data_IF_073833256157
#
_entry.id   IF_073833256157
#
_cell.length_a   1.000
_cell.length_b   1.000
_cell.length_c   1.000
_cell.angle_alpha   90.00
_cell.angle_beta   90.00
_cell.angle_gamma   90.00
#
_symmetry.space_group_name_H-M   'P 1'
#
loop_
_entity.id
_entity.type
_entity.pdbx_description
1 polymer ?
#
# COMPACT_ATOMS: atom_id res chain seq x y z
N UNK A 1 -1.87 34.26 -72.91
CA UNK A 1 -1.42 34.49 -71.43
C UNK A 1 -1.80 33.60 -70.56
N UNK A 2 -1.30 32.52 -70.18
CA UNK A 2 -2.73 31.65 -69.60
C UNK A 2 -3.02 31.99 -67.67
N UNK A 3 -3.81 32.29 -67.14
CA UNK A 3 -4.35 32.53 -66.03
C UNK A 3 -3.50 31.30 -64.90
N UNK A 4 -3.28 31.92 -64.03
CA UNK A 4 -2.43 31.08 -62.97
C UNK A 4 -3.75 30.19 -61.94
N UNK A 5 -3.52 28.88 -61.82
CA UNK A 5 -4.65 28.06 -61.00
C UNK A 5 -4.14 28.18 -59.74
N UNK A 6 -5.10 28.91 -58.84
CA UNK A 6 -4.08 28.55 -57.27
C UNK A 6 -4.70 27.58 -56.05
N UNK A 7 -3.51 27.37 -55.91
CA UNK A 7 -2.95 25.92 -55.38
C UNK A 7 -4.38 25.20 -54.16
N UNK A 8 -4.35 23.84 -54.14
CA UNK A 8 -5.17 23.16 -53.31
C UNK A 8 -4.65 23.34 -52.08
N UNK A 9 -4.73 24.60 -51.14
CA UNK A 9 -4.33 24.51 -49.32
C UNK A 9 -5.57 23.75 -48.63
N UNK A 10 -6.72 24.00 -49.31
CA UNK A 10 -7.99 23.46 -48.46
C UNK A 10 -8.38 22.45 -48.13
N UNK A 11 -7.64 20.86 -48.77
CA UNK A 11 -7.57 19.85 -48.98
C UNK A 11 -6.84 19.19 -47.32
N UNK A 12 -5.57 19.90 -47.24
CA UNK A 12 -4.86 19.10 -46.38
C UNK A 12 -5.27 19.24 -44.84
N UNK A 13 -5.73 20.43 -44.33
CA UNK A 13 -6.36 21.16 -43.58
C UNK A 13 -7.51 20.27 -42.83
N UNK A 14 -8.61 19.97 -43.59
CA UNK A 14 -9.75 19.10 -43.54
C UNK A 14 -9.43 18.03 -43.18
N UNK A 15 -8.16 17.15 -43.71
CA UNK A 15 -8.16 16.01 -43.74
C UNK A 15 -7.05 15.83 -41.89
N UNK A 16 -6.46 16.98 -41.78
CA UNK A 16 -5.89 16.87 -40.57
C UNK A 16 -7.31 17.20 -39.25
N UNK A 17 -8.04 18.32 -39.43
CA UNK A 17 -9.42 18.09 -38.80
C UNK A 17 -10.16 16.84 -37.90
N UNK A 18 -10.50 16.03 -39.66
CA UNK A 18 -10.58 14.91 -39.55
C UNK A 18 -10.35 14.01 -38.81
N UNK A 19 -8.66 13.57 -38.90
CA UNK A 19 -7.56 12.81 -38.24
C UNK A 19 -7.46 13.51 -36.35
N UNK A 20 -7.98 14.44 -36.27
CA UNK A 20 -7.39 14.81 -34.78
C UNK A 20 -9.04 14.62 -34.35
N UNK A 21 -10.04 14.56 -35.13
CA UNK A 21 -11.76 14.11 -34.57
C UNK A 21 -11.88 12.81 -33.85
N UNK A 22 -11.46 11.75 -35.01
CA UNK A 22 -11.01 10.28 -34.29
C UNK A 22 -10.00 10.11 -33.43
N UNK A 23 -8.95 10.81 -33.67
CA UNK A 23 -7.95 10.70 -32.80
C UNK A 23 -8.82 10.98 -30.95
N UNK A 24 -9.66 11.73 -31.00
CA UNK A 24 -10.19 12.42 -29.86
C UNK A 24 -10.91 11.23 -29.41
N UNK A 25 -12.15 11.12 -30.43
CA UNK A 25 -13.17 10.28 -29.90
C UNK A 25 -12.78 8.43 -29.86
N UNK A 26 -11.26 8.16 -30.40
CA UNK A 26 -11.03 7.24 -30.00
C UNK A 26 -10.56 7.32 -28.40
N UNK A 27 -9.91 8.12 -28.02
CA UNK A 27 -9.40 7.97 -26.60
C UNK A 27 -10.45 8.09 -25.83
N UNK A 28 -11.65 9.19 -26.04
CA UNK A 28 -12.35 9.63 -25.25
C UNK A 28 -13.37 7.99 -25.31
N UNK A 29 -13.66 6.99 -26.49
CA UNK A 29 -13.94 6.00 -26.15
C UNK A 29 -13.07 5.07 -25.58
N UNK A 30 -11.80 5.32 -25.72
CA UNK A 30 -11.28 4.15 -24.78
C UNK A 30 -11.26 4.70 -23.24
N UNK A 31 -11.29 5.66 -22.55
CA UNK A 31 -11.29 6.03 -21.59
C UNK A 31 -12.94 6.07 -20.89
N UNK A 32 -14.11 6.21 -21.76
CA UNK A 32 -15.12 5.56 -21.42
C UNK A 32 -15.23 4.05 -20.75
N UNK A 33 -14.45 3.39 -21.87
CA UNK A 33 -14.47 1.89 -21.49
C UNK A 33 -13.92 1.73 -20.17
N UNK A 34 -12.62 2.39 -20.07
CA UNK A 34 -11.86 2.06 -18.57
C UNK A 34 -12.74 2.53 -17.69
N UNK A 35 -13.43 3.80 -17.74
CA UNK A 35 -14.26 4.29 -16.61
C UNK A 35 -15.57 2.99 -16.22
N UNK A 36 -16.31 2.53 -17.35
CA UNK A 36 -17.23 1.92 -17.37
C UNK A 36 -16.94 0.01 -16.68
N UNK A 37 -16.06 -0.23 -17.18
CA UNK A 37 -15.60 -1.63 -16.78
C UNK A 37 -14.05 -1.69 -15.57
N UNK A 38 -14.04 -0.57 -14.86
CA UNK A 38 -13.17 -0.41 -13.53
C UNK A 38 -11.71 -0.32 -14.09
N UNK A 39 -11.31 -0.25 -15.15
CA UNK A 39 -10.25 0.08 -15.59
C UNK A 39 -9.55 -1.47 -15.75
N UNK A 40 -9.00 -2.44 -16.15
CA UNK A 40 -8.05 -3.36 -16.22
C UNK A 40 -7.30 -2.64 -14.45
N UNK A 41 -8.38 -3.35 -13.31
CA UNK A 41 -7.90 -3.70 -11.79
C UNK A 41 -6.66 -4.84 -12.32
N UNK A 42 -5.80 -4.88 -11.93
CA UNK A 42 -4.66 -5.48 -11.70
C UNK A 42 -5.34 -7.28 -10.74
N UNK A 43 -4.53 -8.09 -11.32
CA UNK A 43 -5.03 -9.53 -10.11
C UNK A 43 -4.67 -8.92 -8.68
N UNK A 44 -5.58 -8.18 -7.78
CA UNK A 44 -6.05 -8.40 -6.73
C UNK A 44 -6.68 -9.06 -5.51
N UNK A 45 -5.77 -8.95 -4.19
CA UNK A 45 -6.50 -9.47 -3.51
C UNK A 45 -7.30 -8.79 -2.33
N UNK A 46 -8.20 -9.57 -1.90
CA UNK A 46 -9.48 -9.04 -0.84
C UNK A 46 -9.61 -9.97 0.10
N UNK A 47 -9.58 -9.24 1.39
CA UNK A 47 -10.23 -10.10 2.79
C UNK A 47 -11.47 -9.43 2.81
N UNK A 48 -12.59 -10.23 3.23
CA UNK A 48 -14.00 -10.27 3.87
C UNK A 48 -14.21 -10.60 4.89
N UNK A 49 -14.86 -9.63 5.94
CA UNK A 49 -15.05 -9.91 7.25
C UNK A 49 -16.29 -11.56 7.24
N UNK A 50 -15.89 -12.63 7.86
CA UNK A 50 -16.88 -13.50 7.63
C UNK A 50 -18.03 -13.13 9.00
N UNK A 51 -18.41 -11.87 9.67
CA UNK A 51 -19.12 -11.53 10.60
C UNK A 51 -20.32 -11.07 9.90
N UNK A 52 -20.60 -11.06 8.57
CA UNK A 52 -21.90 -10.14 7.53
C UNK A 52 -21.70 -9.09 7.40
N UNK A 53 -21.17 -8.31 8.36
CA UNK A 53 -20.98 -6.73 8.83
C UNK A 53 -20.48 -5.65 7.85
N UNK A 54 -20.07 -6.94 6.26
CA UNK A 54 -19.68 -6.11 5.26
C UNK A 54 -18.27 -5.45 5.21
N UNK A 55 -16.96 -5.37 6.20
CA UNK A 55 -16.09 -5.27 6.63
C UNK A 55 -15.22 -5.62 5.20
N UNK A 56 -14.43 -4.90 4.64
CA UNK A 56 -13.72 -5.34 3.85
C UNK A 56 -12.17 -5.00 3.77
N UNK A 57 -11.28 -5.41 2.72
CA UNK A 57 -9.94 -4.53 2.12
C UNK A 57 -9.55 -5.08 1.37
N UNK A 58 -9.20 -4.04 0.14
CA UNK A 58 -8.24 -4.66 -0.78
C UNK A 58 -6.87 -4.35 -0.69
N UNK A 59 -6.40 -5.06 -1.66
CA UNK A 59 -5.09 -4.78 -1.47
C UNK A 59 -4.02 -5.43 -2.64
N UNK A 60 -3.05 -4.94 -2.73
CA UNK A 60 -2.08 -5.74 -4.46
C UNK A 60 -1.43 -6.77 -3.88
N UNK A 61 -1.20 -8.01 -4.81
CA UNK A 61 -0.34 -8.95 -4.24
C UNK A 61 0.56 -8.71 -3.37
N UNK A 62 1.24 -7.87 -3.64
CA UNK A 62 2.43 -7.43 -3.18
C UNK A 62 2.94 -7.05 -1.36
N UNK A 63 1.53 -6.29 -1.34
CA UNK A 63 0.88 -5.79 -0.19
C UNK A 63 0.51 -7.25 0.80
N UNK A 64 0.01 -7.91 0.29
CA UNK A 64 -0.04 -9.53 0.21
C UNK A 64 0.68 -10.27 0.68
N UNK A 65 1.41 -10.25 0.14
CA UNK A 65 3.17 -11.04 0.45
C UNK A 65 3.39 -10.41 1.84
N UNK A 66 3.56 -9.04 1.81
CA UNK A 66 4.28 -8.28 3.09
C UNK A 66 3.56 -8.34 4.34
N UNK A 67 1.98 -8.64 4.27
CA UNK A 67 1.20 -8.60 5.43
C UNK A 67 1.09 -10.13 5.95
N UNK A 68 1.35 -11.10 5.04
CA UNK A 68 1.11 -12.46 5.11
C UNK A 68 2.99 -12.32 5.86
N UNK A 69 4.05 -12.17 5.63
CA UNK A 69 5.72 -11.99 5.80
C UNK A 69 5.65 -11.22 7.82
N UNK A 70 5.10 -9.80 7.86
CA UNK A 70 4.55 -9.60 8.85
C UNK A 70 3.92 -10.70 9.96
N UNK A 71 2.72 -10.91 9.85
CA UNK A 71 1.62 -12.32 10.52
C UNK A 71 2.62 -13.52 10.40
N UNK A 72 3.67 -14.10 10.07
CA UNK A 72 4.21 -15.33 9.94
C UNK A 72 5.39 -15.15 11.02
N UNK A 73 6.33 -13.94 10.64
CA UNK A 73 6.90 -13.55 11.74
C UNK A 73 6.28 -13.55 12.97
N UNK A 74 5.61 -13.19 13.19
CA UNK A 74 4.51 -12.31 14.47
C UNK A 74 4.10 -14.24 15.23
N UNK A 75 3.97 -15.13 13.85
CA UNK A 75 3.48 -16.10 14.43
C UNK A 75 4.57 -17.32 15.15
N UNK A 76 5.48 -17.30 14.22
CA UNK A 76 6.48 -18.26 14.15
C UNK A 76 7.07 -17.94 15.80
N UNK A 77 7.03 -16.25 16.27
CA UNK A 77 7.28 -16.10 17.38
C UNK A 77 6.45 -16.34 18.85
N UNK A 78 5.17 -17.05 18.31
CA UNK A 78 4.19 -16.93 19.66
C UNK A 78 3.45 -15.95 20.27
N UNK A 79 3.88 -15.02 19.18
CA UNK A 79 3.65 -14.20 19.31
C UNK A 79 1.46 -13.94 19.29
N UNK A 80 1.04 -13.16 20.26
CA UNK A 80 -0.58 -12.73 20.31
C UNK A 80 -1.31 -12.32 19.11
N UNK A 81 -1.87 -12.69 18.46
CA UNK A 81 -2.51 -11.75 17.27
C UNK A 81 -2.94 -10.20 17.28
N UNK A 82 -2.54 -9.65 18.37
CA UNK A 82 -2.75 -8.29 19.05
C UNK A 82 -1.23 -7.61 18.78
N UNK A 83 -0.20 -8.54 18.34
CA UNK A 83 1.15 -7.96 18.32
C UNK A 83 1.21 -7.45 16.64
N UNK A 84 0.29 -8.81 15.90
CA UNK A 84 0.39 -8.89 14.50
C UNK A 84 -0.07 -7.94 14.24
N UNK A 85 -1.40 -7.36 14.72
CA UNK A 85 -2.66 -6.39 14.76
C UNK A 85 -1.67 -5.27 14.67
N UNK A 86 -0.82 -5.21 15.85
CA UNK A 86 -0.13 -3.07 15.52
C UNK A 86 0.87 -3.42 14.95
N UNK A 87 1.88 -4.47 14.25
CA UNK A 87 2.40 -4.13 13.53
C UNK A 87 2.14 -4.27 12.00
N UNK A 88 0.90 -4.63 11.81
CA UNK A 88 0.13 -4.55 10.41
C UNK A 88 -0.48 -2.81 10.14
N UNK A 89 -0.73 -2.41 11.36
CA UNK A 89 -1.43 -1.03 11.31
C UNK A 89 -0.49 -0.11 11.33
N UNK A 90 1.09 -0.36 11.86
CA UNK A 90 2.04 0.18 11.66
C UNK A 90 2.72 0.10 10.04
N UNK A 91 2.73 -1.03 9.51
CA UNK A 91 3.56 -1.01 8.21
C UNK A 91 2.46 -0.47 7.19
N UNK A 92 0.74 -0.66 7.77
CA UNK A 92 0.16 0.44 6.86
C UNK A 92 0.31 1.64 6.82
N UNK A 93 0.44 2.16 8.01
CA UNK A 93 0.80 4.10 8.31
C UNK A 93 2.13 4.44 7.84
N UNK A 94 3.09 3.32 7.93
CA UNK A 94 4.57 4.06 7.65
C UNK A 94 4.70 3.77 5.96
N UNK A 95 3.85 2.51 5.13
CA UNK A 95 4.75 2.31 3.73
C UNK A 95 3.45 1.82 2.91
N UNK A 96 1.73 1.79 3.19
CA UNK A 96 0.82 0.98 3.11
C UNK A 96 1.49 -0.35 2.63
N UNK A 97 1.79 -1.51 3.40
CA UNK A 97 2.46 -2.03 3.52
C UNK A 97 3.00 -2.64 2.02
N UNK A 98 3.79 -1.80 1.78
CA UNK A 98 4.81 -1.60 0.78
C UNK A 98 6.45 -1.61 1.02
N UNK A 99 7.79 -2.78 0.58
CA UNK A 99 8.69 -2.44 1.03
C UNK A 99 9.45 -1.26 0.32
N UNK A 100 9.60 -0.49 0.64
CA UNK A 100 9.96 0.98 -0.24
C UNK A 100 11.61 1.24 0.35
N UNK A 101 12.20 1.72 -0.60
CA UNK A 101 13.66 2.14 -1.05
C UNK A 101 13.67 3.60 -0.43
N UNK A 102 13.07 4.06 -0.33
CA UNK A 102 12.66 6.10 0.45
C UNK A 102 11.77 6.34 1.25
N UNK A 103 11.77 7.40 2.08
CA UNK A 103 11.17 7.75 3.06
C UNK A 103 11.73 9.08 3.63
N UNK A 104 11.41 9.34 5.10
CA UNK A 104 11.99 10.41 5.33
C UNK A 104 13.55 10.06 5.88
N UNK A 105 14.86 11.24 5.67
CA UNK A 105 15.90 10.88 5.69
C UNK A 105 16.04 10.05 5.45
N UNK A 106 16.82 8.41 6.52
CA UNK A 106 17.55 7.43 5.78
C UNK A 106 16.01 6.15 6.04
N UNK A 107 14.86 6.71 6.79
CA UNK A 107 14.21 6.00 6.55
C UNK A 107 13.88 4.02 5.75
N UNK A 108 13.38 3.11 5.56
CA UNK A 108 13.64 2.02 4.31
C UNK A 108 12.82 1.25 5.09
N UNK A 109 12.01 0.61 4.04
CA UNK A 109 11.70 -0.67 4.09
C UNK A 109 10.06 -0.23 4.73
N UNK A 110 9.17 -1.52 5.33
CA UNK A 110 8.15 -1.95 5.67
C UNK A 110 7.15 -0.82 6.89
N UNK A 111 8.11 -0.93 7.65
CA UNK A 111 8.27 0.34 8.51
C UNK A 111 8.81 1.33 9.19
N UNK A 112 9.28 1.74 7.75
CA UNK A 112 10.04 3.01 7.50
C UNK A 112 11.71 3.23 8.74
N UNK A 113 12.19 2.25 9.08
CA UNK A 113 13.23 1.69 10.06
C UNK A 113 14.30 2.73 9.02
N UNK A 114 15.05 3.14 10.73
CA UNK A 114 16.17 3.86 10.08
C UNK A 114 18.05 3.63 10.75
N UNK A 115 18.83 2.35 9.53
CA UNK A 115 19.82 2.06 9.77
C UNK A 115 20.50 3.07 11.01
N UNK A 116 20.42 4.93 10.52
CA UNK A 116 21.26 5.74 11.71
C UNK A 116 21.07 5.49 13.09
N UNK A 117 19.47 4.66 13.31
CA UNK A 117 19.12 4.86 14.50
C UNK A 117 19.27 3.27 15.19
N UNK A 118 19.97 2.72 14.67
CA UNK A 118 20.57 1.33 15.15
C UNK A 118 19.35 0.22 14.94
N UNK A 119 18.26 0.24 13.71
CA UNK A 119 17.39 -0.56 13.44
C UNK A 119 18.07 -1.51 12.72
N UNK A 120 18.89 -2.06 11.99
CA UNK A 120 19.89 -2.85 11.36
C UNK A 120 20.64 -1.81 10.12
N UNK A 121 21.15 -2.55 9.34
CA UNK A 121 22.08 -2.37 7.85
C UNK A 121 20.69 -2.05 6.36
N UNK A 122 21.24 -1.00 5.71
CA UNK A 122 19.99 -1.23 5.25
C UNK A 122 19.56 -2.17 3.70
N UNK A 123 20.75 -2.90 3.64
CA UNK A 123 19.92 -4.59 3.15
C UNK A 123 19.27 -4.96 4.15
N UNK A 124 19.61 -5.36 5.38
CA UNK A 124 18.48 -5.86 6.38
C UNK A 124 17.01 -5.67 6.51
N UNK A 125 16.97 -4.17 6.68
CA UNK A 125 15.82 -3.36 6.86
C UNK A 125 15.11 -3.84 5.45
N UNK A 126 15.67 -3.69 4.35
CA UNK A 126 14.78 -3.90 2.77
C UNK A 126 14.19 -5.36 2.97
N UNK A 127 14.83 -6.52 3.77
CA UNK A 127 14.27 -7.15 4.15
C UNK A 127 13.07 -7.71 5.08
N UNK A 128 12.03 -7.94 3.79
CA UNK A 128 10.36 -7.73 5.05
C UNK A 128 10.44 -8.54 5.96
N UNK A 129 11.33 -9.68 6.34
CA UNK A 129 11.21 -10.96 7.27
C UNK A 129 11.70 -10.36 9.06
N UNK A 130 13.16 -9.70 8.26
CA UNK A 130 14.49 -8.70 9.11
C UNK A 130 13.51 -7.79 9.52
N UNK A 131 12.74 -6.85 9.07
CA UNK A 131 12.31 -5.50 9.58
C UNK A 131 11.12 -5.80 10.16
N UNK A 132 9.95 -7.03 10.04
CA UNK A 132 9.36 -7.60 11.29
C UNK A 132 9.59 -8.16 12.33
N UNK A 133 10.58 -9.12 12.29
CA UNK A 133 11.25 -9.41 13.30
C UNK A 133 11.81 -8.16 14.29
N UNK A 134 12.67 -7.44 14.04
CA UNK A 134 13.40 -6.14 14.54
C UNK A 134 11.60 -5.16 15.12
N UNK A 135 10.87 -5.37 14.34
CA UNK A 135 10.07 -4.39 15.02
C UNK A 135 9.15 -5.41 16.30
N UNK A 136 8.99 -6.17 16.14
CA UNK A 136 8.84 -7.17 17.34
C UNK A 136 9.31 -7.27 18.44
N UNK A 137 10.80 -7.04 17.96
CA UNK A 137 11.57 -7.21 19.36
C UNK A 137 11.37 -5.87 20.15
N UNK A 138 11.49 -4.64 19.82
CA UNK A 138 11.21 -3.14 19.91
C UNK A 138 9.28 -3.33 20.55
N UNK A 139 8.78 -4.38 20.05
CA UNK A 139 7.40 -4.03 20.74
C UNK A 139 7.17 -4.85 22.06
N UNK A 140 8.42 -5.86 22.54
CA UNK A 140 7.86 -6.90 23.76
C UNK A 140 8.70 -6.32 24.59
N UNK A 141 9.93 -4.90 24.16
CA UNK A 141 10.25 -4.13 25.48
C UNK A 141 8.99 -3.08 25.67
N UNK A 142 7.76 -3.29 24.97
CA UNK A 142 6.73 -2.14 25.10
C UNK A 142 6.27 -2.84 26.78
N UNK A 143 6.33 -2.23 27.83
CA UNK A 143 5.59 -2.75 29.24
C UNK A 143 4.18 -3.05 28.60
N UNK A 144 3.61 -4.13 28.69
CA UNK A 144 1.72 -4.38 28.80
C UNK A 144 1.29 -4.05 28.04
N UNK A 145 1.67 -3.68 26.15
CA UNK A 145 1.87 -3.48 24.85
C UNK A 145 0.24 -4.01 24.54
N UNK A 146 -0.27 -5.30 24.77
CA UNK A 146 -1.14 -6.11 24.84
C UNK A 146 -2.34 -5.16 24.98
N UNK A 147 -2.40 -4.24 26.51
CA UNK A 147 -3.16 -3.58 26.99
C UNK A 147 -4.09 -2.35 26.40
N UNK A 148 -2.34 -1.89 25.48
CA UNK A 148 -2.75 -0.31 25.27
C UNK A 148 -3.04 -0.40 23.89
N UNK A 149 -4.16 0.75 23.82
CA UNK A 149 -4.43 1.22 22.62
C UNK A 149 -3.88 1.35 21.59
N UNK A 150 -4.48 0.35 20.41
CA UNK A 150 -3.32 0.39 19.17
C UNK A 150 -1.47 1.57 18.88
N UNK A 151 -2.65 2.17 18.87
CA UNK A 151 -1.92 3.43 18.09
C UNK A 151 -0.74 4.19 19.62
N UNK A 152 -0.92 3.97 20.42
CA UNK A 152 0.18 3.97 22.12
C UNK A 152 1.17 3.26 21.63
N UNK A 153 0.84 1.59 21.84
CA UNK A 153 1.83 0.51 21.34
C UNK A 153 2.94 0.66 20.39
N UNK A 154 2.13 1.30 18.72
CA UNK A 154 2.86 1.91 17.80
C UNK A 154 3.45 2.90 18.19
N UNK A 155 3.02 3.94 18.81
CA UNK A 155 3.65 5.26 18.87
C UNK A 155 5.23 4.69 20.10
N UNK A 156 5.36 3.79 20.90
CA UNK A 156 5.94 3.58 21.78
C UNK A 156 7.49 2.73 20.58
N UNK A 157 6.93 1.91 20.10
CA UNK A 157 8.06 1.33 19.27
C UNK A 157 8.48 2.26 18.36
N UNK A 158 8.32 3.13 17.27
CA UNK A 158 8.30 3.63 16.10
C UNK A 158 8.74 4.89 16.40
N UNK A 159 7.81 5.91 17.99
CA UNK A 159 8.82 6.96 18.53
C UNK A 159 8.12 8.15 16.88
N UNK A 160 7.56 7.93 16.22
CA UNK A 160 7.05 9.37 15.51
C UNK A 160 6.56 10.95 15.45
N UNK A 161 6.38 11.57 15.02
CA UNK A 161 6.03 12.84 15.25
C UNK A 161 3.98 12.90 15.51
N UNK A 162 3.43 11.79 15.32
CA UNK A 162 1.87 11.40 14.97
C UNK A 162 1.51 10.84 15.63
N UNK A 163 1.33 11.00 17.21
CA UNK A 163 1.03 9.76 17.74
C UNK A 163 -0.46 9.11 17.63
N UNK A 164 -1.38 9.82 17.04
CA UNK A 164 -2.58 9.07 16.77
C UNK A 164 -2.69 8.80 14.94
N UNK A 165 -1.37 8.82 14.31
CA UNK A 165 -1.96 8.26 13.03
C UNK A 165 -2.47 6.86 12.77
N UNK A 166 -1.46 6.15 13.63
CA UNK A 166 -1.99 4.25 13.32
C UNK A 166 -3.30 4.31 13.57
N UNK A 167 -3.98 4.88 14.65
CA UNK A 167 -5.33 4.52 14.83
C UNK A 167 -6.68 4.36 13.72
N UNK A 168 -6.25 4.86 13.03
CA UNK A 168 -7.36 5.06 11.18
C UNK A 168 -7.07 3.39 10.96
N UNK A 169 -5.84 2.82 11.06
CA UNK A 169 -5.51 1.78 10.38
C UNK A 169 -6.16 0.21 11.76
N UNK A 170 -6.40 0.58 12.78
CA UNK A 170 -6.91 -0.50 13.41
C UNK A 170 -7.50 -1.50 12.71
N UNK A 171 -9.25 -1.12 12.14
CA UNK A 171 -9.69 -2.02 11.81
C UNK A 171 -9.42 -2.81 10.32
N UNK A 172 -8.38 -2.11 9.55
CA UNK A 172 -8.48 -2.60 8.10
C UNK A 172 -6.81 -3.97 8.76
N UNK A 173 -6.51 -3.63 9.89
CA UNK A 173 -5.08 -4.03 10.53
C UNK A 173 -5.90 -5.45 11.71
N UNK A 174 -6.94 -5.17 11.87
CA UNK A 174 -7.55 -6.35 12.51
C UNK A 174 -7.74 -7.22 12.00
N UNK A 175 -8.69 -7.15 10.33
CA UNK A 175 -9.27 -7.70 9.28
C UNK A 175 -8.57 -8.67 8.87
N UNK A 176 -6.78 -7.75 8.66
CA UNK A 176 -6.19 -8.69 8.24
C UNK A 176 -5.44 -9.65 8.80
N UNK A 177 -5.20 -9.46 10.48
CA UNK A 177 -4.77 -10.01 11.39
C UNK A 177 -5.76 -11.23 11.54
N UNK A 178 -7.10 -11.54 12.15
CA UNK A 178 -7.74 -12.06 12.11
C UNK A 178 -7.85 -13.21 10.40
N UNK A 179 -8.01 -12.92 9.50
CA UNK A 179 -7.41 -13.98 8.44
C UNK A 179 -6.47 -14.32 8.02
N UNK A 180 -5.16 -13.95 8.64
CA UNK A 180 -4.03 -14.20 8.19
C UNK A 180 -3.06 -15.51 8.99
N UNK A 181 -4.09 -14.68 10.58
CA UNK A 181 -3.72 -15.79 11.65
C UNK A 181 -4.71 -17.46 12.04
N UNK A 182 -5.86 -17.12 10.91
CA UNK A 182 -6.30 -18.02 10.65
C UNK A 182 -7.73 -18.22 11.94
N UNK A 183 -7.59 -17.06 12.80
CA UNK A 183 -9.03 -16.74 13.47
C UNK A 183 -10.52 -16.04 12.54
N UNK A 184 -10.98 -16.84 12.30
CA UNK A 184 -12.04 -15.74 11.12
C UNK A 184 -13.58 -16.05 11.80
#
# INVERSE_FOLDING_TARGET
MPEPSLPSKRRGRLFRFGASLVVLLAVAGYLVVQYVTGGRSGPGCLVVSGKGDGARYEFTPEQAVNAATITAVGTARDLPERAVTIALATALQESALRNIDYGDRDSLGLFQQRPSQGWGTPKEIMDPAYAAEKFYEHLEEVPGYTRLPLTVAAQKVQRSGFPQAYAKHEPDAALLAAALTGRS
#
